data_IF_921643000900
#
_entry.id   IF_921643000900
#
_cell.length_a   1.000
_cell.length_b   1.000
_cell.length_c   1.000
_cell.angle_alpha   90.00
_cell.angle_beta   90.00
_cell.angle_gamma   90.00
#
_symmetry.space_group_name_H-M   'P 1'
#
loop_
_entity.id
_entity.type
_entity.pdbx_description
1 polymer ?
#
# COMPACT_ATOMS: atom_id res chain seq x y z
N UNK A 1 14.12 2.15 -4.42
CA UNK A 1 12.91 1.98 -4.20
C UNK A 1 12.37 1.97 -3.16
N UNK A 2 11.65 3.27 -2.62
CA UNK A 2 10.67 2.88 -1.30
C UNK A 2 9.35 3.16 -1.26
N UNK A 3 8.67 2.14 -1.35
CA UNK A 3 7.25 1.87 -0.64
C UNK A 3 6.88 2.76 0.28
N UNK A 4 5.33 3.50 0.52
CA UNK A 4 5.13 4.28 1.11
C UNK A 4 4.65 4.06 2.15
N UNK A 5 4.38 2.48 2.04
CA UNK A 5 3.45 1.52 3.48
C UNK A 5 5.10 0.76 3.80
N UNK A 6 4.62 0.68 5.06
CA UNK A 6 5.95 -0.63 5.84
C UNK A 6 5.21 -2.08 5.38
N UNK A 7 4.15 -2.39 5.21
CA UNK A 7 3.40 -3.66 5.07
C UNK A 7 2.51 -3.06 3.88
N UNK A 8 2.58 -4.34 2.97
CA UNK A 8 1.12 -4.40 1.83
C UNK A 8 -0.23 -4.37 2.48
N UNK A 9 -0.79 -3.74 1.99
CA UNK A 9 -2.61 -3.40 2.43
C UNK A 9 -2.81 -5.36 2.00
N UNK A 10 -3.21 -5.55 2.75
CA UNK A 10 -3.75 -7.42 2.37
C UNK A 10 -5.24 -7.09 2.79
N UNK A 11 -5.73 -7.86 1.23
CA UNK A 11 -7.37 -8.27 1.29
C UNK A 11 -7.84 -9.37 0.57
N UNK A 12 -9.02 -10.11 1.51
CA UNK A 12 -9.33 -11.10 0.88
C UNK A 12 -11.02 -10.79 0.27
N UNK A 13 -11.45 -11.87 -0.06
CA UNK A 13 -12.88 -11.54 -0.22
C UNK A 13 -13.31 -13.40 0.01
N UNK A 14 -14.27 -13.65 0.70
CA UNK A 14 -14.93 -14.62 0.96
C UNK A 14 -16.40 -15.42 -0.31
N UNK A 15 -17.43 -16.20 0.28
CA UNK A 15 -18.61 -16.86 -0.49
C UNK A 15 -19.41 -15.21 -0.60
N UNK A 16 -19.20 -14.48 0.66
CA UNK A 16 -19.97 -13.90 0.50
C UNK A 16 -19.92 -12.90 -0.75
N UNK A 17 -20.99 -12.02 -1.77
CA UNK A 17 -20.77 -11.73 -2.65
C UNK A 17 -20.33 -10.40 -2.81
N UNK A 18 -19.01 -10.27 -3.31
CA UNK A 18 -18.56 -8.50 -3.19
C UNK A 18 -18.07 -8.01 -2.33
N UNK A 19 -18.36 -9.03 -1.15
CA UNK A 19 -17.81 -8.17 0.40
C UNK A 19 -16.66 -8.63 0.96
N UNK A 20 -15.24 -7.38 0.49
CA UNK A 20 -14.43 -7.47 0.97
C UNK A 20 -13.56 -7.31 2.74
N UNK A 21 -12.90 -8.13 2.92
CA UNK A 21 -12.30 -7.90 4.66
C UNK A 21 -10.73 -7.36 3.78
N UNK A 22 -10.43 -5.65 4.21
CA UNK A 22 -9.30 -5.22 4.25
C UNK A 22 -8.00 -4.82 5.43
N UNK A 23 -6.96 -5.21 5.46
CA UNK A 23 -6.25 -5.07 6.97
C UNK A 23 -5.21 -4.31 6.00
N UNK A 24 -4.91 -3.32 7.00
CA UNK A 24 -3.65 -2.32 6.98
C UNK A 24 -3.28 -2.38 8.26
N UNK A 25 -1.73 -1.93 8.49
CA UNK A 25 -1.06 -2.35 9.73
C UNK A 25 -1.44 -2.70 10.88
N UNK A 26 -2.53 -1.95 11.65
CA UNK A 26 -2.85 -2.69 13.10
C UNK A 26 -4.46 -2.79 13.18
N UNK A 27 -5.07 -2.80 11.67
CA UNK A 27 -6.91 -2.78 11.35
C UNK A 27 -6.95 -3.20 10.52
N UNK A 28 -8.51 -3.41 11.13
CA UNK A 28 -9.30 -4.27 9.43
C UNK A 28 -10.74 -3.47 9.33
N UNK A 29 -11.18 -3.35 8.14
CA UNK A 29 -12.43 -2.96 7.96
C UNK A 29 -12.99 -3.42 6.63
N UNK A 30 -14.20 -3.39 6.44
CA UNK A 30 -14.81 -3.80 5.14
C UNK A 30 -14.97 -3.08 4.08
N UNK A 31 -15.32 -3.32 2.63
CA UNK A 31 -15.59 -3.10 2.11
C UNK A 31 -16.88 -4.09 0.89
N UNK A 32 -17.54 -3.26 0.45
CA UNK A 32 -18.85 -4.02 -0.21
C UNK A 32 -19.44 -2.83 -1.65
N UNK A 33 -20.22 -4.13 -2.66
CA UNK A 33 -20.14 -3.14 -3.53
C UNK A 33 -21.79 -3.02 -3.23
N UNK A 34 -22.51 -1.83 -3.74
CA UNK A 34 -23.39 -1.60 -3.50
C UNK A 34 -24.66 -2.44 -3.95
N UNK A 35 -25.86 -2.69 -3.65
CA UNK A 35 -26.92 -3.26 -4.06
C UNK A 35 -26.92 -3.71 -5.35
N UNK A 36 -27.03 -2.56 -6.12
CA UNK A 36 -27.28 -2.65 -7.75
C UNK A 36 -26.01 -3.25 -8.25
N UNK A 37 -25.09 -3.81 -7.56
CA UNK A 37 -24.20 -4.19 -7.64
C UNK A 37 -23.72 -5.78 -8.03
N UNK A 38 -25.17 -6.04 -6.96
CA UNK A 38 -25.32 -7.48 -6.30
C UNK A 38 -24.20 -7.33 -4.86
N UNK A 39 -23.86 -6.54 -4.54
CA UNK A 39 -23.36 -6.11 -3.27
C UNK A 39 -24.35 -5.89 -1.57
N UNK A 40 -24.52 -5.46 -0.46
CA UNK A 40 -24.90 -5.55 0.96
C UNK A 40 -24.73 -4.23 0.91
N UNK A 41 -24.26 -3.24 0.52
CA UNK A 41 -23.57 -1.95 1.18
C UNK A 41 -23.30 -1.60 2.49
N UNK A 42 -22.73 -2.87 2.80
CA UNK A 42 -22.15 -2.57 4.17
C UNK A 42 -21.00 -2.28 4.73
N UNK A 43 -20.07 -1.66 3.34
CA UNK A 43 -18.85 -0.87 3.63
C UNK A 43 -18.72 0.05 2.81
N UNK A 44 -17.68 0.85 2.32
CA UNK A 44 -17.58 1.44 1.09
C UNK A 44 -17.18 0.66 0.09
N UNK A 45 -17.67 1.51 -1.53
CA UNK A 45 -17.30 0.50 -2.34
C UNK A 45 -16.22 0.92 -2.97
N UNK A 46 -15.04 0.20 -4.03
CA UNK A 46 -13.43 1.07 -4.28
C UNK A 46 -13.63 2.19 -4.78
N UNK A 47 -14.48 2.86 -5.40
CA UNK A 47 -14.52 4.10 -6.23
C UNK A 47 -14.77 5.20 -4.74
N UNK A 48 -15.96 4.91 -3.58
CA UNK A 48 -15.80 5.60 -2.36
C UNK A 48 -14.31 5.62 -1.79
N UNK A 49 -13.82 4.36 -1.59
CA UNK A 49 -12.85 4.32 -1.03
C UNK A 49 -11.05 5.16 -1.18
N UNK A 50 -11.23 5.39 -2.94
CA UNK A 50 -10.15 6.10 -3.83
C UNK A 50 -10.89 7.03 -3.46
N UNK A 51 -11.39 7.96 -3.32
CA UNK A 51 -12.31 9.46 -3.44
C UNK A 51 -12.00 9.94 -1.99
N UNK A 52 -12.06 8.98 -0.77
CA UNK A 52 -12.36 9.20 0.43
C UNK A 52 -10.94 9.73 0.98
N UNK A 53 -9.98 8.79 0.28
CA UNK A 53 -8.11 8.82 0.58
C UNK A 53 -8.01 10.40 0.05
N UNK A 54 -8.13 11.17 -1.12
CA UNK A 54 -8.18 12.48 -1.18
C UNK A 54 -8.85 13.20 -0.62
N UNK A 55 -10.24 13.07 -0.03
CA UNK A 55 -11.19 14.32 1.12
C UNK A 55 -10.17 13.84 2.04
N UNK A 56 -9.77 12.48 2.94
CA UNK A 56 -9.14 12.88 3.87
C UNK A 56 -7.24 13.11 3.88
N UNK A 57 -6.75 13.09 3.22
CA UNK A 57 -5.69 13.67 2.71
C UNK A 57 -5.44 14.70 2.92
N UNK A 58 -6.42 15.79 2.12
CA UNK A 58 -6.92 16.96 2.07
C UNK A 58 -7.42 18.13 3.20
N UNK A 59 -8.22 16.95 4.21
CA UNK A 59 -8.30 17.54 5.53
C UNK A 59 -7.52 17.77 6.48
N UNK A 60 -7.03 16.34 6.59
CA UNK A 60 -5.45 16.29 7.20
C UNK A 60 -4.31 17.70 6.86
N UNK A 61 -3.76 17.48 5.73
CA UNK A 61 -2.91 18.41 5.61
C UNK A 61 -3.52 20.11 5.67
N UNK A 62 -4.74 20.29 5.48
CA UNK A 62 -4.92 21.48 5.36
C UNK A 62 -4.94 21.62 7.38
N UNK A 63 -5.56 20.73 7.97
CA UNK A 63 -5.84 21.01 9.51
C UNK A 63 -3.99 21.20 10.23
N UNK A 64 -3.19 20.44 9.40
CA UNK A 64 -1.54 20.90 9.94
C UNK A 64 -1.32 21.98 9.45
N UNK A 65 -1.79 22.54 8.34
CA UNK A 65 -1.10 24.01 8.55
C UNK A 65 -1.95 25.39 9.19
N UNK A 66 -3.08 24.91 9.34
CA UNK A 66 -3.92 25.79 9.86
C UNK A 66 -3.14 25.79 11.47
N UNK A 67 -3.39 24.36 12.23
CA UNK A 67 -2.52 24.33 13.62
C UNK A 67 -1.48 25.19 13.70
N UNK A 68 0.05 25.27 12.36
CA UNK A 68 1.14 25.78 12.40
C UNK A 68 1.29 27.15 12.31
N UNK A 69 -0.12 27.67 11.66
CA UNK A 69 -0.13 28.94 11.74
C UNK A 69 -0.61 29.74 12.96
N UNK A 70 -1.72 29.10 13.80
CA UNK A 70 -2.20 29.56 15.03
C UNK A 70 -3.91 29.45 14.38
N UNK A 71 -4.00 29.53 13.17
CA UNK A 71 -5.32 30.32 12.69
C UNK A 71 -6.55 29.30 13.37
N UNK A 72 -7.50 30.22 13.88
CA UNK A 72 -8.91 29.59 14.17
C UNK A 72 -9.83 29.26 13.15
N UNK A 73 -10.18 28.21 12.85
CA UNK A 73 -10.59 27.20 11.67
C UNK A 73 -11.22 26.54 12.18
N UNK A 74 -12.52 26.41 13.27
CA UNK A 74 -12.52 25.11 14.23
C UNK A 74 -13.22 24.03 12.78
N UNK A 75 -14.39 24.22 12.19
CA UNK A 75 -14.46 22.84 10.65
C UNK A 75 -14.16 23.20 9.22
N UNK A 76 -13.41 22.24 9.04
CA UNK A 76 -13.08 22.00 7.46
C UNK A 76 -14.05 20.58 7.02
N UNK A 77 -14.69 21.20 5.91
CA UNK A 77 -15.46 19.80 5.04
C UNK A 77 -15.02 20.21 3.49
N UNK A 78 -14.82 18.57 3.03
CA UNK A 78 -14.48 18.34 1.99
C UNK A 78 -15.09 17.29 0.70
N UNK A 79 -15.92 17.83 0.12
CA UNK A 79 -16.60 17.21 -0.83
C UNK A 79 -15.92 16.54 -2.40
N UNK A 80 -15.32 15.60 -2.46
CA UNK A 80 -14.64 15.00 -3.52
C UNK A 80 -15.76 14.15 -4.36
N UNK A 81 -15.72 14.08 -5.79
CA UNK A 81 -15.72 13.06 -6.54
C UNK A 81 -14.90 13.12 -7.78
N UNK A 82 -15.26 12.13 -8.59
CA UNK A 82 -14.22 12.29 -10.14
C UNK A 82 -15.29 11.66 -10.70
N UNK A 83 -14.65 11.70 -12.49
CA UNK A 83 -15.66 11.39 -13.89
C UNK A 83 -14.59 11.14 -14.37
N UNK A 84 -14.35 10.20 -15.83
CA UNK A 84 -13.60 9.38 -16.59
C UNK A 84 -14.07 10.40 -18.26
N UNK A 85 -13.78 10.68 -18.79
CA UNK A 85 -14.12 11.34 -20.12
C UNK A 85 -12.79 10.81 -21.23
N UNK A 86 -13.12 10.96 -22.71
CA UNK A 86 -12.33 11.01 -23.63
C UNK A 86 -11.73 12.03 -24.51
N UNK A 87 -10.56 12.46 -24.10
CA UNK A 87 -10.35 13.24 -24.55
C UNK A 87 -8.67 13.20 -25.54
N UNK A 88 -9.29 13.50 -26.55
CA UNK A 88 -7.98 12.98 -28.03
C UNK A 88 -7.73 11.56 -28.13
N UNK A 89 -9.05 10.60 -28.06
CA UNK A 89 -9.03 9.00 -27.95
C UNK A 89 -8.02 8.71 -27.03
N UNK A 90 -7.69 9.40 -25.97
CA UNK A 90 -7.46 8.80 -24.61
C UNK A 90 -8.99 9.15 -23.04
N UNK A 91 -8.73 8.26 -22.50
CA UNK A 91 -9.25 8.35 -21.17
C UNK A 91 -8.56 8.87 -20.28
N UNK A 92 -8.92 10.57 -20.28
CA UNK A 92 -8.64 11.51 -19.01
C UNK A 92 -9.64 11.02 -17.99
N UNK A 93 -9.30 10.87 -16.69
CA UNK A 93 -10.01 10.69 -15.25
C UNK A 93 -10.06 12.44 -14.51
N UNK A 94 -10.91 12.96 -14.22
CA UNK A 94 -10.60 14.22 -13.70
C UNK A 94 -11.70 14.29 -12.16
N UNK A 95 -10.86 14.61 -11.02
CA UNK A 95 -11.12 14.48 -9.94
C UNK A 95 -11.52 15.79 -9.75
N UNK A 96 -12.54 16.20 -8.88
CA UNK A 96 -13.14 17.57 -8.22
C UNK A 96 -13.39 17.33 -6.81
N UNK A 97 -12.94 18.73 -6.34
CA UNK A 97 -12.71 18.79 -4.75
C UNK A 97 -13.15 20.42 -4.53
N UNK A 98 -14.24 19.83 -3.41
CA UNK A 98 -14.97 21.23 -2.93
C UNK A 98 -14.50 21.71 -1.50
N UNK A 99 -14.12 22.72 -1.20
CA UNK A 99 -13.72 22.68 0.12
C UNK A 99 -14.36 23.99 0.78
N UNK A 100 -15.12 23.71 2.04
CA UNK A 100 -15.90 24.60 2.92
C UNK A 100 -14.84 24.79 4.12
N UNK A 101 -15.01 25.64 4.56
CA UNK A 101 -14.84 26.49 5.79
C UNK A 101 -16.02 26.86 7.22
N UNK A 102 -16.26 26.74 8.30
CA UNK A 102 -16.86 26.70 9.11
C UNK A 102 -17.24 28.27 9.50
N UNK A 103 -16.08 29.10 9.00
CA UNK A 103 -16.17 30.28 9.54
C UNK A 103 -15.85 31.25 7.73
N UNK A 104 -16.37 32.85 7.88
CA UNK A 104 -15.29 33.23 6.94
C UNK A 104 -14.01 33.43 7.19
N UNK A 105 -13.39 33.73 6.07
CA UNK A 105 -11.87 33.35 6.30
C UNK A 105 -11.29 34.42 5.18
N UNK A 106 -10.63 35.79 5.82
CA UNK A 106 -9.53 36.79 4.65
C UNK A 106 -9.40 35.92 3.81
N UNK A 107 -9.57 36.74 2.30
CA UNK A 107 -8.89 36.16 1.38
C UNK A 107 -7.23 35.90 0.85
N UNK A 108 -6.53 36.41 1.51
CA UNK A 108 -5.53 35.54 1.94
C UNK A 108 -4.99 34.55 2.59
N UNK A 109 -6.45 34.11 3.78
CA UNK A 109 -6.38 32.98 3.89
C UNK A 109 -7.02 32.20 3.11
N UNK A 110 -7.59 32.12 2.42
CA UNK A 110 -8.40 31.36 1.59
C UNK A 110 -7.36 30.89 0.26
N UNK A 111 -6.79 32.14 0.01
CA UNK A 111 -5.79 31.69 -1.55
C UNK A 111 -4.85 30.73 -0.86
N UNK A 112 -4.37 31.16 0.34
CA UNK A 112 -2.99 30.10 0.74
C UNK A 112 -3.99 28.59 1.15
N UNK A 113 -5.00 28.56 2.17
CA UNK A 113 -5.49 26.89 1.55
C UNK A 113 -5.70 26.42 1.26
N UNK A 114 -6.09 27.09 -0.30
CA UNK A 114 -6.16 26.56 -1.65
C UNK A 114 -4.89 25.84 -2.34
N UNK A 115 -4.26 26.75 -2.12
CA UNK A 115 -2.72 26.39 -2.42
C UNK A 115 -2.39 25.07 -1.77
N UNK A 116 -2.04 25.08 -0.49
CA UNK A 116 -1.75 24.14 0.45
C UNK A 116 -2.85 22.94 0.03
N UNK A 117 -4.06 22.72 -0.11
CA UNK A 117 -5.04 21.79 -0.52
C UNK A 117 -4.17 20.76 -1.78
N UNK A 118 -3.58 21.72 -2.92
CA UNK A 118 -3.59 20.92 -4.12
C UNK A 118 -2.01 20.70 -3.64
N UNK A 119 -1.43 20.70 -2.58
CA UNK A 119 0.19 19.98 -2.33
C UNK A 119 -0.38 18.60 -1.59
N UNK A 120 -1.27 18.57 -0.94
CA UNK A 120 -1.24 17.14 -0.45
C UNK A 120 -1.02 15.89 -0.61
N UNK A 121 -0.18 15.12 -0.19
CA UNK A 121 0.33 13.77 -0.79
C UNK A 121 -0.82 12.85 -1.67
N UNK A 122 -1.67 13.21 -1.70
CA UNK A 122 -2.53 12.26 -2.64
C UNK A 122 -3.07 12.77 -3.54
N UNK A 123 -3.09 14.29 -3.66
CA UNK A 123 -2.66 14.95 -5.54
C UNK A 123 -1.90 14.95 -5.92
N UNK A 124 -0.73 14.99 -5.48
CA UNK A 124 0.56 14.32 -6.23
C UNK A 124 0.33 13.40 -6.72
N UNK A 125 -0.13 12.35 -6.32
CA UNK A 125 -0.43 10.86 -6.68
C UNK A 125 -1.01 11.13 -8.03
N UNK A 126 -2.24 11.42 -7.71
CA UNK A 126 -3.37 11.41 -8.44
C UNK A 126 -3.10 12.98 -9.95
N UNK A 127 -1.92 13.44 -10.25
CA UNK A 127 -1.52 14.35 -10.79
C UNK A 127 0.39 14.11 -11.10
N UNK A 128 0.46 12.90 -11.05
CA UNK A 128 1.77 12.56 -11.29
C UNK A 128 1.44 11.08 -12.47
N UNK A 129 2.37 10.87 -12.97
CA UNK A 129 2.43 9.50 -14.16
C UNK A 129 2.30 8.24 -12.31
N UNK A 130 1.57 7.66 -13.27
CA UNK A 130 1.13 6.43 -12.46
C UNK A 130 1.01 5.49 -13.20
N UNK A 131 1.92 4.37 -12.97
CA UNK A 131 2.01 2.58 -13.29
C UNK A 131 1.74 1.70 -12.34
N UNK A 132 0.48 0.76 -13.54
CA UNK A 132 0.27 -0.43 -12.31
C UNK A 132 0.72 -1.83 -12.86
N UNK A 133 1.32 -2.66 -12.03
CA UNK A 133 2.15 -3.38 -12.65
C UNK A 133 1.27 -4.54 -11.60
N UNK A 134 0.78 -4.98 -12.38
CA UNK A 134 0.05 -6.81 -12.04
C UNK A 134 0.96 -8.30 -12.10
N UNK A 135 0.79 -9.01 -11.12
CA UNK A 135 1.49 -9.93 -11.79
C UNK A 135 -0.14 -11.01 -10.38
N UNK A 136 0.03 -12.37 -11.43
CA UNK A 136 -0.63 -13.78 -11.13
C UNK A 136 0.30 -14.59 -10.27
N UNK A 137 -0.01 -15.70 -9.23
CA UNK A 137 0.56 -16.40 -8.39
C UNK A 137 -0.09 -17.54 -8.73
N UNK A 138 0.65 -18.63 -8.81
CA UNK A 138 0.17 -20.10 -8.69
C UNK A 138 1.42 -20.93 -8.30
N UNK A 139 1.27 -21.54 -7.04
CA UNK A 139 2.38 -22.42 -6.28
C UNK A 139 2.60 -23.36 -7.14
N UNK A 140 2.01 -23.99 -7.89
CA UNK A 140 1.89 -24.93 -9.17
C UNK A 140 3.07 -24.64 -10.12
N UNK A 141 3.57 -23.47 -10.79
CA UNK A 141 4.10 -22.96 -11.48
C UNK A 141 5.54 -22.58 -11.26
N UNK A 142 5.91 -22.74 -10.02
CA UNK A 142 6.87 -22.94 -9.40
C UNK A 142 8.32 -23.88 -9.67
N UNK A 143 8.64 -23.99 -10.72
CA UNK A 143 9.69 -25.20 -11.33
C UNK A 143 10.88 -25.37 -10.32
N UNK A 144 11.62 -24.23 -9.57
CA UNK A 144 12.57 -23.90 -9.28
C UNK A 144 12.27 -23.50 -7.46
N UNK A 145 13.04 -24.38 -6.61
CA UNK A 145 13.11 -23.80 -5.34
C UNK A 145 14.26 -23.96 -4.92
N UNK A 146 14.75 -23.21 -4.57
CA UNK A 146 16.59 -23.49 -3.81
C UNK A 146 16.18 -23.29 -2.15
N UNK A 147 16.74 -23.75 -1.46
CA UNK A 147 16.44 -24.01 -0.33
C UNK A 147 18.12 -23.21 0.58
N UNK A 148 17.94 -22.44 1.76
CA UNK A 148 19.57 -21.91 2.48
C UNK A 148 18.66 -22.03 3.74
N UNK A 149 19.52 -22.93 4.61
CA UNK A 149 19.54 -22.94 6.44
C UNK A 149 20.51 -22.50 6.91
N UNK A 150 20.32 -22.19 7.74
CA UNK A 150 21.05 -21.82 9.42
C UNK A 150 21.10 -22.69 10.45
N UNK A 151 20.61 -23.83 9.88
CA UNK A 151 19.91 -24.51 11.46
C UNK A 151 18.78 -24.55 11.68
N UNK A 152 18.31 -23.22 12.28
CA UNK A 152 16.81 -22.79 12.75
C UNK A 152 16.00 -22.20 12.13
N UNK A 153 16.26 -21.73 10.73
CA UNK A 153 15.20 -21.52 9.49
C UNK A 153 16.14 -21.54 8.44
N UNK A 154 15.26 -22.04 7.67
CA UNK A 154 15.22 -22.25 6.06
C UNK A 154 14.17 -21.76 5.11
N UNK A 155 14.95 -20.56 4.77
CA UNK A 155 14.42 -20.10 3.43
C UNK A 155 14.66 -20.25 2.34
N UNK A 156 13.27 -20.35 1.67
CA UNK A 156 13.16 -20.65 0.35
C UNK A 156 12.75 -19.89 -0.59
N UNK A 157 14.26 -19.68 -1.90
CA UNK A 157 13.59 -18.79 -2.89
C UNK A 157 13.44 -19.70 -3.90
N UNK A 158 12.42 -18.79 -4.79
CA UNK A 158 11.38 -19.05 -5.71
C UNK A 158 11.86 -18.05 -6.65
N UNK A 159 12.84 -18.29 -7.71
CA UNK A 159 13.57 -17.42 -8.64
C UNK A 159 12.52 -16.70 -9.49
N UNK A 160 11.90 -17.54 -9.98
CA UNK A 160 10.52 -17.61 -11.09
C UNK A 160 9.53 -16.04 -10.60
N UNK A 161 9.41 -16.09 -9.15
CA UNK A 161 8.54 -15.31 -8.53
C UNK A 161 9.30 -13.99 -8.29
N UNK A 162 10.74 -13.94 -8.45
CA UNK A 162 11.33 -12.91 -7.92
C UNK A 162 11.15 -11.59 -8.77
N UNK A 163 10.00 -10.52 -8.24
CA UNK A 163 10.30 -9.02 -9.45
C UNK A 163 11.31 -8.38 -9.02
N UNK A 164 12.31 -8.43 -8.30
CA UNK A 164 13.41 -7.55 -8.60
C UNK A 164 13.31 -6.55 -7.73
N UNK A 165 12.38 -6.10 -6.74
CA UNK A 165 11.82 -5.21 -6.27
C UNK A 165 13.08 -4.95 -5.02
N UNK A 166 14.38 -5.38 -5.39
CA UNK A 166 15.68 -4.87 -4.46
C UNK A 166 15.37 -4.95 -2.90
N UNK A 167 14.47 -5.12 -2.29
CA UNK A 167 14.12 -5.12 -0.74
C UNK A 167 14.72 -6.08 -0.15
N UNK A 168 15.12 -7.17 -0.43
CA UNK A 168 16.25 -8.22 -0.11
C UNK A 168 17.23 -7.97 0.01
N UNK A 169 18.20 -7.41 -1.07
CA UNK A 169 19.59 -7.03 -1.01
C UNK A 169 19.85 -5.79 -0.75
N UNK A 170 19.16 -4.60 -0.78
CA UNK A 170 19.36 -3.52 -0.56
C UNK A 170 18.78 -3.13 0.76
N UNK A 171 18.37 -4.03 1.50
CA UNK A 171 17.62 -3.62 3.30
C UNK A 171 18.69 -4.64 4.36
N UNK A 172 19.67 -5.76 4.10
CA UNK A 172 19.92 -7.11 4.11
C UNK A 172 20.75 -7.37 3.57
N UNK A 173 21.77 -6.60 3.05
CA UNK A 173 23.18 -7.00 1.93
C UNK A 173 23.61 -8.30 2.20
N UNK A 174 23.65 -8.29 3.74
CA UNK A 174 24.90 -8.99 4.27
C UNK A 174 24.16 -10.80 4.18
N UNK A 175 22.99 -10.65 3.91
CA UNK A 175 21.93 -11.79 3.75
C UNK A 175 21.75 -12.28 2.39
N UNK A 176 21.24 -11.54 1.38
CA UNK A 176 20.86 -11.78 0.07
C UNK A 176 21.53 -10.68 -0.80
N UNK A 177 22.70 -11.53 -1.42
CA UNK A 177 23.44 -10.73 -2.28
C UNK A 177 23.24 -11.39 -3.82
N UNK A 178 22.59 -10.50 -4.94
CA UNK A 178 22.28 -10.88 -6.20
C UNK A 178 23.58 -11.28 -7.09
N UNK A 179 24.95 -10.88 -6.46
CA UNK A 179 26.25 -11.32 -7.28
C UNK A 179 27.06 -12.59 -5.92
N UNK A 180 26.55 -12.63 -5.32
CA UNK A 180 26.73 -13.66 -4.73
C UNK A 180 26.58 -14.79 -5.19
N UNK A 181 27.80 -16.32 -4.74
CA UNK A 181 27.21 -17.93 -4.96
C UNK A 181 27.20 -18.34 -3.86
N UNK A 182 26.64 -18.70 -2.68
CA UNK A 182 25.06 -18.41 -3.14
C UNK A 182 24.74 -17.15 -2.70
N UNK A 183 23.46 -17.29 -3.22
CA UNK A 183 23.01 -15.43 -2.98
C UNK A 183 22.59 -15.30 -1.94
N UNK A 184 21.84 -16.42 -1.11
CA UNK A 184 21.12 -16.57 0.04
C UNK A 184 22.43 -16.55 1.24
N UNK A 185 23.40 -15.87 1.72
CA UNK A 185 23.88 -16.30 2.77
C UNK A 185 22.59 -16.14 4.06
N UNK A 186 22.16 -17.71 4.49
CA UNK A 186 21.92 -17.51 5.41
C UNK A 186 22.29 -17.70 7.31
N UNK A 187 23.29 -17.49 7.01
CA UNK A 187 24.46 -17.19 8.20
C UNK A 187 24.60 -15.31 8.59
N UNK A 188 24.10 -15.22 7.33
CA UNK A 188 24.83 -13.59 7.34
C UNK A 188 24.24 -12.64 8.85
N UNK A 189 22.72 -12.85 9.30
CA UNK A 189 22.46 -12.23 10.33
C UNK A 189 21.31 -13.13 11.28
N UNK A 190 21.11 -12.36 12.18
CA UNK A 190 20.02 -13.63 13.30
C UNK A 190 18.66 -14.01 12.52
N UNK A 191 18.33 -15.40 13.26
CA UNK A 191 17.35 -15.65 12.22
C UNK A 191 15.85 -15.01 12.55
N UNK A 192 16.02 -14.18 13.22
CA UNK A 192 14.53 -13.25 13.67
C UNK A 192 14.88 -12.26 12.18
N UNK A 193 15.90 -11.35 12.27
CA UNK A 193 16.20 -10.77 11.36
C UNK A 193 16.18 -11.05 9.58
N UNK A 194 16.58 -12.09 9.51
CA UNK A 194 16.34 -13.37 7.84
C UNK A 194 14.83 -12.95 7.80
N UNK A 195 14.19 -13.58 8.78
CA UNK A 195 12.47 -13.55 8.79
C UNK A 195 12.06 -12.36 8.93
N UNK A 196 11.97 -11.58 9.13
CA UNK A 196 11.48 -9.98 8.94
C UNK A 196 12.16 -9.62 7.59
N UNK A 197 13.26 -9.90 7.42
CA UNK A 197 13.29 -9.40 5.87
C UNK A 197 12.78 -10.41 4.97
N UNK A 198 12.67 -11.44 5.01
CA UNK A 198 11.86 -12.86 4.23
C UNK A 198 10.16 -12.22 3.87
N UNK A 199 9.52 -12.09 5.23
CA UNK A 199 8.16 -11.19 5.36
C UNK A 199 7.83 -10.18 4.56
N UNK A 200 8.74 -9.19 4.28
CA UNK A 200 9.31 -8.24 3.49
C UNK A 200 8.88 -8.05 1.67
N UNK A 201 9.10 -9.58 1.32
CA UNK A 201 9.54 -9.61 -0.14
C UNK A 201 7.83 -9.66 -0.10
N UNK A 202 7.60 -8.55 -1.81
CA UNK A 202 6.27 -8.22 -1.91
C UNK A 202 5.62 -9.30 -3.02
N UNK A 203 6.33 -10.20 -3.03
CA UNK A 203 6.37 -10.90 -4.65
C UNK A 203 6.28 -12.03 -4.09
N UNK A 204 6.42 -12.83 -2.38
CA UNK A 204 6.20 -14.40 -1.68
C UNK A 204 7.41 -14.99 -2.61
N UNK A 205 8.05 -14.52 -3.44
CA UNK A 205 9.41 -15.12 -3.68
C UNK A 205 10.25 -15.68 -3.05
N UNK A 206 10.08 -15.06 -1.91
CA UNK A 206 10.87 -15.63 -0.40
C UNK A 206 9.84 -15.81 0.64
N UNK A 207 9.99 -17.27 0.83
CA UNK A 207 9.45 -18.09 1.79
C UNK A 207 10.14 -18.49 2.94
N UNK A 208 10.20 -18.56 4.54
CA UNK A 208 10.80 -19.29 5.65
C UNK A 208 9.52 -20.69 5.90
N UNK A 209 10.17 -21.09 6.87
CA UNK A 209 10.06 -22.42 7.48
C UNK A 209 10.86 -22.51 8.93
N UNK A 210 10.45 -22.63 9.96
CA UNK A 210 11.53 -23.05 11.13
C UNK A 210 11.84 -24.36 10.58
N UNK A 211 12.89 -25.00 11.33
CA UNK A 211 13.45 -26.20 11.38
C UNK A 211 13.14 -26.49 12.78
N UNK A 212 12.44 -28.13 12.80
CA UNK A 212 12.58 -28.78 13.72
C UNK A 212 13.70 -28.60 14.89
N UNK A 213 14.19 -28.95 16.01
CA UNK A 213 14.74 -28.64 17.08
C UNK A 213 15.23 -30.47 16.89
N UNK A 214 16.74 -31.10 16.48
CA UNK A 214 17.43 -32.15 16.13
C UNK A 214 17.43 -31.97 18.11
N UNK A 215 17.04 -33.18 18.94
CA UNK A 215 16.80 -33.42 19.92
C UNK A 215 15.98 -33.38 21.28
N UNK A 216 14.62 -34.38 20.99
CA UNK A 216 14.06 -34.89 21.92
C UNK A 216 14.02 -36.26 21.82
N UNK A 217 15.09 -37.25 21.98
CA UNK A 217 14.67 -38.91 22.16
C UNK A 217 14.97 -38.84 24.04
#
# INVERSE_FOLDING_TARGET
MQYKLEKPVHGTIGTVKYQCTIEWRNGTFITDEPLKSGGQDTGPDPFTLLVSSLASCTLATLRMYIDRKGWDVPQISVNANFYQEIREGKTVTVFDRDIAFGNPLPEEQRSRLLEIAKACPVSKILEGEIQLRTYLFREEDVQKKVHYSNGEVTVVWKPEFCKHAARCASQLPEVFDPNAKPWINANGATTERIVEQVKRCPSGALRYFYNEKEGTV
#
